data_IF_216830112680
#
_entry.id   IF_216830112680
#
_cell.length_a   1.000
_cell.length_b   1.000
_cell.length_c   1.000
_cell.angle_alpha   90.00
_cell.angle_beta   90.00
_cell.angle_gamma   90.00
#
_symmetry.space_group_name_H-M   'P 1'
#
loop_
_entity.id
_entity.type
_entity.pdbx_description
1 polymer ?
#
# COMPACT_ATOMS: atom_id res chain seq x y z
N UNK A 1 -18.53 -8.57 -14.76
CA UNK A 1 -17.75 -8.24 -13.98
C UNK A 1 -16.42 -9.21 -13.54
N UNK A 2 -15.33 -8.91 -14.23
CA UNK A 2 -14.01 -9.70 -14.26
C UNK A 2 -13.15 -9.22 -13.47
N UNK A 3 -13.01 -9.87 -12.05
CA UNK A 3 -12.49 -10.12 -11.32
C UNK A 3 -11.08 -10.10 -11.72
N UNK A 4 -10.18 -9.36 -12.10
CA UNK A 4 -8.65 -9.71 -12.60
C UNK A 4 -7.88 -10.51 -11.60
N UNK A 5 -8.33 -11.90 -11.51
CA UNK A 5 -7.86 -12.84 -10.57
C UNK A 5 -6.12 -13.18 -10.70
N UNK A 6 -4.98 -12.06 -11.55
CA UNK A 6 -3.93 -12.11 -11.89
C UNK A 6 -2.98 -12.18 -10.65
N UNK A 7 -3.04 -11.88 -9.82
CA UNK A 7 -2.37 -11.76 -8.08
C UNK A 7 -1.85 -13.37 -7.04
N UNK A 8 -2.66 -14.10 -7.34
CA UNK A 8 -2.24 -15.09 -6.49
C UNK A 8 -1.95 -17.31 -6.93
N UNK A 9 -1.06 -16.49 -8.17
CA UNK A 9 -0.22 -17.14 -8.74
C UNK A 9 1.33 -17.50 -8.01
N UNK A 10 0.74 -18.24 -6.74
CA UNK A 10 1.62 -18.39 -5.58
C UNK A 10 3.13 -18.53 -5.96
N UNK A 11 3.26 -17.99 -4.62
CA UNK A 11 4.80 -17.99 -4.07
C UNK A 11 5.70 -19.20 -4.32
N UNK A 12 4.93 -20.14 -4.62
CA UNK A 12 5.54 -21.48 -4.31
C UNK A 12 5.44 -22.22 -6.15
N UNK A 13 4.67 -21.65 -7.14
CA UNK A 13 4.72 -21.79 -8.55
C UNK A 13 6.11 -21.12 -8.76
N UNK A 14 6.44 -19.54 -8.40
CA UNK A 14 7.59 -19.30 -8.31
C UNK A 14 8.86 -19.67 -7.97
N UNK A 15 9.15 -20.70 -6.63
CA UNK A 15 10.43 -21.16 -6.00
C UNK A 15 10.46 -22.47 -6.69
N UNK A 16 9.19 -23.30 -6.90
CA UNK A 16 9.16 -24.12 -7.92
C UNK A 16 10.12 -24.15 -9.08
N UNK A 17 9.76 -23.06 -10.12
CA UNK A 17 10.34 -22.42 -11.11
C UNK A 17 11.60 -21.85 -10.70
N UNK A 18 12.15 -21.41 -10.05
CA UNK A 18 13.35 -21.23 -9.36
C UNK A 18 14.30 -22.00 -9.57
N UNK A 19 13.84 -23.25 -8.37
CA UNK A 19 14.49 -24.44 -8.16
C UNK A 19 14.70 -25.84 -9.73
N UNK A 20 13.52 -25.67 -10.35
CA UNK A 20 13.58 -26.22 -11.66
C UNK A 20 14.86 -25.54 -12.59
N UNK A 21 15.17 -24.46 -12.66
CA UNK A 21 15.48 -23.50 -13.42
C UNK A 21 17.26 -23.81 -12.86
N UNK A 22 17.40 -23.91 -11.62
CA UNK A 22 18.72 -23.94 -11.01
C UNK A 22 19.15 -25.57 -11.23
N UNK A 23 18.21 -26.75 -11.48
CA UNK A 23 18.37 -28.20 -11.59
C UNK A 23 18.72 -28.27 -12.89
N UNK A 24 18.42 -27.10 -13.54
CA UNK A 24 18.50 -27.19 -15.39
C UNK A 24 20.07 -26.90 -15.47
N UNK A 25 20.14 -25.77 -14.85
CA UNK A 25 21.55 -25.24 -15.32
C UNK A 25 22.65 -25.96 -14.28
N UNK A 26 22.29 -26.92 -13.28
CA UNK A 26 23.14 -27.68 -12.89
C UNK A 26 23.53 -29.28 -13.50
N UNK A 27 22.51 -29.54 -13.87
CA UNK A 27 22.70 -30.36 -14.91
C UNK A 27 23.38 -30.44 -16.32
N UNK A 28 23.44 -29.64 -16.78
CA UNK A 28 23.96 -28.94 -17.77
C UNK A 28 24.90 -28.96 -17.79
N UNK A 29 25.58 -28.33 -16.56
CA UNK A 29 27.24 -27.75 -16.41
C UNK A 29 27.96 -29.21 -15.71
N UNK A 30 27.01 -30.01 -15.01
CA UNK A 30 28.07 -30.94 -14.90
C UNK A 30 28.44 -31.87 -15.78
N UNK A 31 26.89 -32.30 -16.81
CA UNK A 31 27.63 -32.84 -18.05
C UNK A 31 28.03 -32.47 -19.15
N UNK A 32 28.47 -30.93 -19.55
CA UNK A 32 29.80 -29.95 -19.92
C UNK A 32 30.77 -30.08 -19.17
N UNK A 33 31.05 -30.20 -18.25
CA UNK A 33 32.17 -30.57 -17.19
C UNK A 33 32.59 -31.54 -17.37
N UNK A 34 31.68 -32.47 -17.72
CA UNK A 34 32.34 -34.35 -17.03
C UNK A 34 32.33 -34.53 -18.93
N UNK A 35 31.94 -34.30 -19.90
CA UNK A 35 32.37 -34.58 -21.37
C UNK A 35 33.62 -33.80 -21.57
N UNK A 36 33.89 -32.62 -21.13
CA UNK A 36 35.37 -32.10 -20.94
C UNK A 36 36.36 -32.68 -20.37
N UNK A 37 36.18 -33.39 -18.94
CA UNK A 37 37.29 -33.91 -18.25
C UNK A 37 37.43 -35.05 -19.21
N UNK A 38 36.52 -35.80 -19.51
CA UNK A 38 36.92 -36.88 -20.28
C UNK A 38 37.82 -36.64 -21.88
N UNK A 39 37.65 -36.13 -22.36
CA UNK A 39 38.16 -35.39 -23.84
C UNK A 39 40.14 -35.05 -22.99
N UNK A 40 39.81 -35.05 -22.02
CA UNK A 40 41.17 -34.47 -21.35
C UNK A 40 42.13 -35.58 -20.73
N UNK A 41 41.25 -37.06 -20.86
CA UNK A 41 42.18 -38.10 -20.31
C UNK A 41 42.01 -38.63 -18.95
N UNK A 42 41.38 -38.04 -18.39
CA UNK A 42 40.87 -38.30 -16.83
C UNK A 42 40.45 -39.28 -16.40
N UNK A 43 40.80 -40.52 -16.03
CA UNK A 43 39.76 -41.16 -14.95
C UNK A 43 38.63 -41.23 -14.73
N UNK A 44 37.76 -42.59 -15.30
CA UNK A 44 36.29 -41.81 -14.87
C UNK A 44 36.34 -41.61 -13.47
N UNK A 45 36.36 -42.26 -12.08
CA UNK A 45 36.47 -42.43 -11.09
C UNK A 45 36.53 -40.37 -10.50
N UNK A 46 37.93 -40.32 -10.59
CA UNK A 46 38.70 -38.83 -10.68
C UNK A 46 38.05 -37.62 -11.12
N UNK A 47 37.03 -37.94 -12.46
CA UNK A 47 36.43 -36.72 -13.47
C UNK A 47 35.19 -36.49 -12.74
N UNK A 48 34.47 -37.74 -12.35
CA UNK A 48 33.13 -37.62 -11.05
C UNK A 48 33.26 -36.51 -10.06
N UNK A 49 34.19 -36.61 -8.89
CA UNK A 49 34.65 -36.42 -8.06
C UNK A 49 34.95 -34.76 -8.17
N UNK A 50 35.59 -34.64 -9.02
CA UNK A 50 36.36 -33.47 -9.34
C UNK A 50 34.96 -32.52 -10.07
N UNK A 51 34.17 -33.14 -11.10
CA UNK A 51 32.94 -32.17 -11.64
C UNK A 51 32.03 -32.51 -10.50
N UNK A 52 31.42 -33.31 -9.62
CA UNK A 52 30.65 -33.03 -8.12
C UNK A 52 31.15 -31.79 -7.50
N UNK A 53 32.60 -31.56 -7.12
CA UNK A 53 32.88 -30.57 -6.14
C UNK A 53 33.00 -29.56 -6.49
N UNK A 54 33.03 -29.17 -8.03
CA UNK A 54 32.99 -27.44 -9.11
C UNK A 54 31.57 -27.43 -9.17
N UNK A 55 30.92 -28.10 -9.15
CA UNK A 55 29.17 -27.95 -9.04
C UNK A 55 29.04 -27.16 -7.97
N UNK A 56 29.45 -27.88 -6.86
CA UNK A 56 28.75 -27.69 -5.41
C UNK A 56 29.40 -26.31 -5.06
N UNK A 57 30.49 -25.86 -5.44
CA UNK A 57 30.88 -24.91 -5.01
C UNK A 57 30.27 -23.75 -5.98
N UNK A 58 29.79 -23.99 -7.27
CA UNK A 58 28.91 -22.92 -8.01
C UNK A 58 27.52 -22.61 -7.84
N UNK A 59 26.97 -23.73 -7.48
CA UNK A 59 26.03 -23.72 -6.48
C UNK A 59 25.89 -22.84 -5.48
N UNK A 60 26.87 -23.04 -4.47
CA UNK A 60 27.22 -22.02 -3.24
C UNK A 60 27.40 -21.06 -3.12
N UNK A 61 28.33 -20.58 -4.82
CA UNK A 61 28.29 -19.51 -4.95
C UNK A 61 26.96 -18.65 -5.61
N UNK A 62 26.07 -19.38 -6.72
CA UNK A 62 25.09 -18.51 -7.05
C UNK A 62 23.58 -18.39 -5.84
N UNK A 63 23.78 -18.99 -4.72
CA UNK A 63 22.60 -18.54 -3.67
C UNK A 63 23.55 -18.00 -2.84
N UNK A 64 24.48 -18.16 -2.60
CA UNK A 64 24.62 -16.73 -1.74
C UNK A 64 24.97 -15.17 -2.59
N UNK A 65 25.60 -15.12 -3.97
CA UNK A 65 25.05 -13.76 -4.43
C UNK A 65 23.58 -13.78 -4.83
N UNK A 66 22.71 -14.61 -5.00
CA UNK A 66 21.44 -14.53 -5.10
C UNK A 66 20.85 -13.81 -3.77
N UNK A 67 21.38 -14.39 -2.59
CA UNK A 67 20.59 -13.79 -1.13
C UNK A 67 21.64 -12.07 -1.23
N UNK A 68 23.13 -11.77 -1.69
CA UNK A 68 23.14 -11.05 -1.30
C UNK A 68 22.62 -9.64 -2.29
N UNK A 69 22.50 -10.11 -3.87
CA UNK A 69 21.64 -9.36 -4.72
C UNK A 69 20.37 -8.89 -3.99
N UNK A 70 19.37 -9.64 -3.14
CA UNK A 70 18.52 -9.03 -2.77
C UNK A 70 19.08 -8.00 -1.38
N UNK A 71 19.21 -8.23 -1.05
CA UNK A 71 19.99 -7.25 0.28
C UNK A 71 20.82 -6.01 -0.81
N UNK A 72 21.67 -5.81 -1.41
CA UNK A 72 21.65 -4.88 -2.23
C UNK A 72 20.30 -4.02 -2.91
N UNK A 73 19.73 -4.66 -3.32
CA UNK A 73 18.40 -4.39 -3.78
C UNK A 73 17.65 -3.44 -3.05
N UNK A 74 17.52 -3.85 -1.66
CA UNK A 74 16.95 -3.72 -0.72
C UNK A 74 17.90 -2.15 -0.49
N UNK A 75 18.92 -1.97 -0.09
CA UNK A 75 19.71 -1.28 -0.10
C UNK A 75 19.50 0.33 -1.04
N UNK A 76 19.84 -0.47 -2.22
CA UNK A 76 19.55 0.78 -3.48
C UNK A 76 18.35 1.13 -3.27
N UNK A 77 16.96 0.95 -2.60
CA UNK A 77 15.65 1.26 -2.51
C UNK A 77 15.48 2.19 -1.05
N UNK A 78 16.15 2.33 -0.08
CA UNK A 78 16.60 2.81 1.16
C UNK A 78 17.30 4.00 0.88
N UNK A 79 18.83 3.91 -0.47
CA UNK A 79 19.19 5.13 -0.98
C UNK A 79 18.36 6.34 -1.37
N UNK A 80 17.35 5.67 -2.67
CA UNK A 80 16.99 6.46 -3.29
C UNK A 80 15.56 7.36 -2.23
N UNK A 81 15.04 6.50 -1.46
CA UNK A 81 14.24 7.24 -0.49
C UNK A 81 15.09 8.55 0.75
N UNK A 82 16.53 7.95 0.89
CA UNK A 82 17.08 9.55 1.33
C UNK A 82 17.27 9.98 0.18
N UNK A 83 17.75 9.93 -1.14
CA UNK A 83 18.11 11.08 -1.66
C UNK A 83 16.88 12.35 -1.86
N UNK A 84 15.18 11.34 -1.61
CA UNK A 84 14.01 12.15 -1.75
C UNK A 84 13.45 12.98 -0.14
N UNK A 85 14.74 12.90 0.66
CA UNK A 85 14.42 13.44 1.89
C UNK A 85 13.29 12.53 2.76
N UNK A 86 12.88 11.49 2.25
CA UNK A 86 11.67 10.65 2.54
C UNK A 86 12.21 10.01 4.08
N UNK A 87 11.26 9.96 5.44
CA UNK A 87 11.88 10.01 6.92
C UNK A 87 12.23 7.61 6.49
N UNK A 88 12.99 7.43 7.50
CA UNK A 88 13.15 6.24 7.37
C UNK A 88 11.77 5.40 7.46
N UNK A 89 11.48 4.78 6.86
CA UNK A 89 10.40 3.89 7.05
C UNK A 89 9.15 3.76 6.00
N UNK A 90 8.13 3.32 6.03
CA UNK A 90 6.80 3.45 5.11
C UNK A 90 5.86 4.63 5.66
N UNK A 91 5.79 5.45 5.09
CA UNK A 91 5.84 7.13 5.24
C UNK A 91 4.07 6.86 5.28
N UNK A 92 3.24 7.16 6.39
CA UNK A 92 2.15 7.55 6.17
C UNK A 92 1.91 9.06 5.82
N UNK A 93 1.04 9.15 5.16
CA UNK A 93 0.95 10.82 4.24
C UNK A 93 -0.74 10.89 5.06
N UNK A 94 -0.58 11.89 6.04
CA UNK A 94 -1.91 12.50 6.64
C UNK A 94 -2.14 13.60 5.41
N UNK A 95 -3.64 13.26 4.97
CA UNK A 95 -4.25 14.30 3.55
C UNK A 95 -4.23 15.72 4.41
N UNK A 96 -3.35 16.36 3.80
CA UNK A 96 -4.01 17.91 4.16
C UNK A 96 -4.96 18.35 2.91
N UNK A 97 -5.93 19.26 3.58
CA UNK A 97 -6.76 19.40 2.40
C UNK A 97 -6.66 20.64 1.44
N UNK A 98 -6.94 20.17 0.08
CA UNK A 98 -6.09 20.93 -0.51
C UNK A 98 -7.30 22.30 -0.68
N UNK A 99 -6.36 23.00 -1.56
CA UNK A 99 -7.14 24.81 -1.38
C UNK A 99 -8.64 25.07 -1.66
N UNK A 100 -9.08 23.84 -2.51
CA UNK A 100 -10.60 24.23 -3.58
C UNK A 100 -11.83 23.28 -2.89
N UNK A 101 -11.30 22.98 -1.68
CA UNK A 101 -12.79 22.79 -0.91
C UNK A 101 -14.15 23.09 -0.62
N UNK A 102 -15.00 23.86 -0.85
CA UNK A 102 -15.90 24.99 -0.76
C UNK A 102 -16.17 24.98 0.26
N UNK A 103 -15.22 25.72 1.25
CA UNK A 103 -16.12 26.66 2.28
C UNK A 103 -17.07 26.82 3.28
N UNK A 104 -17.11 25.51 3.64
CA UNK A 104 -18.35 25.00 4.95
C UNK A 104 -17.97 23.70 6.24
N UNK A 105 -16.43 23.45 5.65
CA UNK A 105 -15.64 22.52 6.36
C UNK A 105 -14.40 22.98 6.38
N UNK A 106 -13.33 23.91 6.14
CA UNK A 106 -12.37 24.53 6.60
C UNK A 106 -12.63 23.65 8.27
N UNK A 107 -11.44 22.53 8.64
CA UNK A 107 -11.09 22.42 9.86
C UNK A 107 -10.61 23.60 10.54
N UNK A 108 -11.54 24.42 11.97
CA UNK A 108 -10.51 25.09 12.33
C UNK A 108 -8.91 24.99 12.95
N UNK A 109 -8.49 24.07 13.45
CA UNK A 109 -7.87 22.94 13.94
C UNK A 109 -6.16 22.75 13.02
N UNK A 110 -5.48 23.68 13.32
CA UNK A 110 -3.84 23.14 12.86
C UNK A 110 -3.29 21.73 13.78
N UNK A 111 -2.15 20.86 12.94
CA UNK A 111 -2.04 20.09 13.82
C UNK A 111 -0.53 20.81 14.43
N UNK A 112 -0.60 20.62 16.00
CA UNK A 112 0.93 20.94 16.65
C UNK A 112 1.89 19.49 16.05
N UNK A 113 2.28 20.05 15.13
CA UNK A 113 3.99 18.80 14.59
C UNK A 113 3.66 18.02 14.00
N UNK A 114 4.61 16.88 13.91
CA UNK A 114 4.24 15.80 12.80
C UNK A 114 3.14 14.85 13.82
N UNK A 115 2.21 14.63 12.63
CA UNK A 115 0.99 13.69 12.80
C UNK A 115 1.59 12.37 12.20
N UNK A 116 1.92 11.66 12.98
CA UNK A 116 2.44 10.32 12.29
C UNK A 116 1.53 9.07 12.63
N UNK A 117 0.77 8.56 11.16
CA UNK A 117 0.02 7.00 11.57
C UNK A 117 1.68 5.98 11.40
N UNK A 118 1.10 4.91 11.86
CA UNK A 118 2.18 3.67 11.94
C UNK A 118 1.54 2.55 10.58
N UNK A 119 1.78 2.62 9.91
CA UNK A 119 1.75 1.58 8.49
C UNK A 119 1.59 0.06 8.94
N UNK A 120 0.47 -0.60 9.32
CA UNK A 120 0.52 -2.03 9.75
C UNK A 120 0.93 -2.96 9.14
N UNK A 121 1.67 -4.03 10.04
CA UNK A 121 2.61 -4.79 9.22
C UNK A 121 2.39 -5.93 8.56
N UNK A 122 0.81 -6.03 8.60
CA UNK A 122 0.37 -7.34 7.42
C UNK A 122 0.42 -6.64 6.35
N UNK A 123 -0.49 -5.30 6.31
CA UNK A 123 -0.73 -4.38 4.80
C UNK A 123 0.81 -4.10 3.68
N UNK A 124 1.93 -3.67 4.91
CA UNK A 124 3.20 -3.41 4.81
C UNK A 124 4.29 -4.91 4.25
N UNK A 125 3.99 -6.04 4.69
CA UNK A 125 4.27 -7.62 4.24
C UNK A 125 4.14 -7.69 2.55
N UNK A 126 2.55 -7.82 2.80
CA UNK A 126 2.03 -7.86 1.52
C UNK A 126 1.69 -6.89 0.28
N UNK A 127 1.96 -6.10 0.39
CA UNK A 127 2.51 -4.27 -0.51
C UNK A 127 1.23 -4.56 -0.51
N UNK A 128 -0.33 -3.77 0.56
CA UNK A 128 -1.17 -3.56 0.35
C UNK A 128 -1.41 -2.15 0.67
N UNK A 129 -1.68 -1.01 -0.22
CA UNK A 129 -2.13 0.34 0.03
C UNK A 129 -3.81 0.16 0.22
N UNK A 130 -4.10 1.34 1.10
CA UNK A 130 -5.33 1.55 1.72
C UNK A 130 -5.52 3.07 2.19
N UNK A 131 -7.02 3.13 2.37
CA UNK A 131 -7.18 4.03 2.72
C UNK A 131 -7.82 4.10 4.45
N UNK A 132 -8.17 4.86 5.47
CA UNK A 132 -9.21 4.87 6.76
C UNK A 132 -9.45 6.21 6.35
N UNK A 133 -10.88 6.98 6.82
CA UNK A 133 -11.80 8.40 6.93
C UNK A 133 -12.10 7.85 8.69
N UNK A 134 -11.54 8.78 9.44
CA UNK A 134 -11.94 8.87 10.55
C UNK A 134 -12.55 10.13 10.99
N UNK A 135 -13.84 10.02 11.52
CA UNK A 135 -14.29 11.14 12.45
C UNK A 135 -14.33 11.42 14.01
N UNK A 136 -13.76 12.72 14.30
CA UNK A 136 -12.93 12.53 15.62
C UNK A 136 -13.89 13.87 16.09
N UNK A 137 -13.94 14.64 17.37
CA UNK A 137 -14.19 15.75 18.24
C UNK A 137 -13.02 16.43 18.74
N UNK A 138 -12.98 17.63 18.50
CA UNK A 138 -11.86 18.24 19.06
C UNK A 138 -12.36 18.60 20.50
N UNK A 139 -10.99 18.24 21.58
CA UNK A 139 -11.21 18.35 23.12
C UNK A 139 -10.95 20.03 23.16
N UNK A 140 -11.27 20.78 24.29
CA UNK A 140 -10.82 21.94 24.83
C UNK A 140 -9.14 22.19 25.07
N UNK A 141 -8.98 20.95 25.47
CA UNK A 141 -7.31 20.56 25.32
C UNK A 141 -5.98 20.17 23.92
N UNK A 142 -6.89 20.30 22.75
CA UNK A 142 -5.74 20.11 21.49
C UNK A 142 -6.44 18.86 21.20
N UNK A 143 -6.97 17.81 22.33
CA UNK A 143 -6.72 16.36 22.17
C UNK A 143 -8.26 15.60 21.21
N UNK A 144 -8.01 15.11 19.99
CA UNK A 144 -8.68 13.85 19.63
C UNK A 144 -9.72 13.11 20.72
N UNK A 145 -10.81 13.04 20.66
CA UNK A 145 -11.58 12.31 21.67
C UNK A 145 -12.80 11.40 20.73
N UNK A 146 -13.52 10.92 20.93
CA UNK A 146 -14.71 10.21 20.19
C UNK A 146 -14.37 9.81 18.82
N UNK A 147 -12.83 9.27 18.61
CA UNK A 147 -12.59 8.99 17.83
C UNK A 147 -13.53 7.30 16.97
N UNK A 148 -14.27 7.74 15.46
CA UNK A 148 -15.23 6.87 14.80
C UNK A 148 -14.60 6.70 13.52
N UNK A 149 -14.96 5.49 13.28
CA UNK A 149 -14.81 4.85 11.72
C UNK A 149 -15.90 5.18 10.78
N UNK A 150 -15.41 6.41 9.72
CA UNK A 150 -16.74 6.39 9.14
C UNK A 150 -16.61 5.21 7.86
N UNK A 151 -14.83 5.33 7.16
CA UNK A 151 -15.15 4.16 6.04
C UNK A 151 -13.62 4.16 6.27
N UNK A 152 -13.62 2.77 5.63
CA UNK A 152 -12.11 2.03 5.31
C UNK A 152 -11.85 1.10 4.24
N UNK A 153 -10.81 1.12 3.44
CA UNK A 153 -10.01 -0.06 2.78
C UNK A 153 -8.81 -0.31 2.33
N UNK A 154 -8.75 -1.58 2.06
CA UNK A 154 -9.65 -2.67 2.17
C UNK A 154 -10.05 -3.35 3.34
N UNK A 155 -9.40 -3.03 4.87
CA UNK A 155 -10.34 -3.84 5.78
C UNK A 155 -10.09 -2.58 7.10
N UNK A 156 -10.37 -2.99 8.14
CA UNK A 156 -10.31 -1.69 9.05
C UNK A 156 -9.07 -1.86 10.54
N UNK A 157 -8.10 -2.93 9.34
CA UNK A 157 -6.60 -2.36 10.10
C UNK A 157 -6.06 -1.61 9.80
N UNK A 158 -6.31 -0.54 8.99
CA UNK A 158 -6.07 0.85 8.59
C UNK A 158 -6.29 1.96 9.77
N UNK A 159 -7.34 1.38 9.87
CA UNK A 159 -7.93 2.04 11.59
C UNK A 159 -7.72 2.31 12.25
N UNK A 160 -7.10 0.93 13.11
CA UNK A 160 -6.27 0.91 13.99
C UNK A 160 -4.83 2.21 14.13
N UNK A 161 -4.57 1.89 13.27
CA UNK A 161 -3.34 2.93 12.68
C UNK A 161 -3.56 4.24 12.57
N UNK A 162 -5.21 4.42 12.02
CA UNK A 162 -5.17 6.12 12.13
C UNK A 162 -5.73 6.45 13.35
N UNK A 163 -6.29 5.76 14.21
CA UNK A 163 -7.04 5.86 15.94
C UNK A 163 -5.65 6.34 16.49
N UNK A 164 -4.34 5.41 16.28
CA UNK A 164 -3.34 5.32 17.30
C UNK A 164 -2.88 6.85 17.07
N UNK A 165 -2.47 7.14 15.25
CA UNK A 165 -2.00 8.56 15.14
C UNK A 165 -2.98 9.73 15.67
N UNK A 166 -4.31 9.61 15.66
CA UNK A 166 -5.05 10.40 16.27
C UNK A 166 -5.03 10.83 17.58
N UNK A 167 -4.74 9.37 18.54
CA UNK A 167 -4.51 9.48 20.32
C UNK A 167 -3.32 10.74 20.30
N UNK A 168 -2.43 10.24 19.45
CA UNK A 168 -0.96 11.45 20.02
C UNK A 168 -1.00 12.61 19.37
N UNK A 169 -2.25 12.74 18.33
CA UNK A 169 -2.03 13.99 17.40
C UNK A 169 -2.58 15.38 19.24
N UNK A 170 -2.08 16.60 18.56
CA UNK A 170 -2.29 17.96 19.23
C UNK A 170 -2.61 18.64 18.07
N UNK A 171 -4.06 18.80 18.42
CA UNK A 171 -4.80 20.16 17.52
C UNK A 171 -4.74 21.69 18.30
N UNK A 172 -4.08 22.50 17.55
CA UNK A 172 -4.16 24.11 18.09
C UNK A 172 -5.49 24.49 17.15
N UNK A 173 -6.20 25.61 17.63
CA UNK A 173 -7.32 26.29 17.03
C UNK A 173 -6.18 27.40 16.12
N UNK A 174 -6.96 27.74 14.89
CA UNK A 174 -6.35 28.39 14.11
C UNK A 174 -6.81 30.29 14.91
N UNK A 175 -5.62 30.76 14.51
CA UNK A 175 -6.25 31.90 15.21
C UNK A 175 -7.25 33.02 15.04
N UNK A 176 -7.52 32.84 13.83
CA UNK A 176 -8.31 33.24 12.86
C UNK A 176 -10.00 32.78 13.14
N UNK A 177 -9.97 31.34 13.24
CA UNK A 177 -11.23 30.77 12.78
C UNK A 177 -11.86 30.29 14.97
N UNK A 178 -13.29 30.69 14.76
CA UNK A 178 -13.72 30.60 16.27
C UNK A 178 -14.36 28.96 16.24
N UNK A 179 -13.47 28.39 17.13
CA UNK A 179 -13.71 26.88 17.52
C UNK A 179 -14.84 26.66 17.78
N UNK A 180 -15.56 25.77 17.38
CA UNK A 180 -16.68 25.09 17.92
C UNK A 180 -16.36 23.57 18.85
N UNK A 181 -16.58 23.98 20.07
CA UNK A 181 -15.86 22.71 21.02
C UNK A 181 -17.37 21.72 20.53
N UNK A 182 -17.15 20.28 20.05
CA UNK A 182 -18.21 19.19 20.26
C UNK A 182 -18.38 19.29 18.73
N UNK A 183 -18.01 19.61 17.61
CA UNK A 183 -18.17 19.52 16.29
C UNK A 183 -17.35 18.06 16.07
N UNK A 184 -17.79 17.39 15.18
CA UNK A 184 -17.39 16.28 14.63
C UNK A 184 -16.39 16.55 13.26
N UNK A 185 -15.19 16.21 13.36
CA UNK A 185 -14.20 16.46 11.90
C UNK A 185 -13.75 15.02 11.35
N UNK A 186 -13.78 15.32 9.91
CA UNK A 186 -13.83 14.05 9.40
C UNK A 186 -12.10 13.71 9.11
N UNK A 187 -11.21 12.93 9.33
CA UNK A 187 -9.51 13.64 8.50
C UNK A 187 -9.48 11.93 7.78
N UNK A 188 -8.57 11.98 6.56
CA UNK A 188 -8.51 11.27 5.40
C UNK A 188 -7.37 10.80 6.15
N UNK A 189 -6.69 9.01 6.23
CA UNK A 189 -5.43 9.15 6.31
C UNK A 189 -5.01 8.16 4.76
N UNK A 190 -4.18 8.09 3.87
CA UNK A 190 -4.06 7.69 3.20
C UNK A 190 -2.41 6.71 3.30
N UNK A 191 -2.33 5.46 2.85
CA UNK A 191 -1.31 4.36 3.22
C UNK A 191 -0.89 4.01 1.70
N UNK A 192 0.43 4.51 1.38
CA UNK A 192 1.04 4.06 0.30
C UNK A 192 2.36 3.77 0.48
N UNK A 193 2.43 2.84 -0.50
CA UNK A 193 4.14 2.01 0.09
C UNK A 193 5.23 2.93 -0.92
N UNK A 194 4.83 3.73 -1.75
CA UNK A 194 5.87 4.46 -2.74
C UNK A 194 5.83 6.00 -1.96
N UNK A 195 5.03 6.39 -1.51
CA UNK A 195 5.61 8.05 -0.43
C UNK A 195 5.02 9.11 -1.39
N UNK A 196 4.57 8.72 -2.60
CA UNK A 196 3.40 9.70 -3.37
C UNK A 196 2.07 9.83 -3.42
N UNK A 197 2.28 11.32 -2.61
CA UNK A 197 1.34 12.05 -2.04
C UNK A 197 0.12 12.98 -2.45
N UNK A 198 0.33 12.85 -4.30
CA UNK A 198 -0.51 13.33 -4.89
C UNK A 198 -1.83 11.97 -4.87
N UNK A 199 -3.12 12.07 -4.63
CA UNK A 199 -3.75 11.44 -4.86
C UNK A 199 -4.54 12.34 -6.10
N UNK A 200 -4.14 12.06 -7.27
CA UNK A 200 -4.56 12.75 -8.57
C UNK A 200 -5.42 12.14 -8.78
N UNK A 201 -6.69 11.66 -7.97
CA UNK A 201 -8.63 10.97 -7.95
C UNK A 201 -8.64 11.21 -6.63
N UNK A 202 -9.21 12.54 -6.44
CA UNK A 202 -10.70 12.46 -5.54
C UNK A 202 -11.47 11.51 -6.00
N UNK A 203 -11.91 10.65 -5.11
CA UNK A 203 -12.98 9.56 -5.04
C UNK A 203 -13.97 9.49 -6.13
N UNK A 204 -13.32 10.05 -7.37
CA UNK A 204 -13.77 9.59 -8.77
C UNK A 204 -14.03 8.48 -9.17
N UNK A 205 -12.85 7.56 -9.10
CA UNK A 205 -12.48 6.30 -9.48
C UNK A 205 -13.51 5.31 -8.67
N UNK A 206 -13.28 5.24 -7.17
CA UNK A 206 -14.12 4.66 -6.21
C UNK A 206 -15.74 4.78 -6.62
N UNK A 207 -15.97 6.22 -7.19
CA UNK A 207 -17.64 6.45 -7.45
C UNK A 207 -17.55 5.53 -8.26
N UNK A 208 -16.49 5.70 -9.77
CA UNK A 208 -17.03 5.03 -10.73
C UNK A 208 -17.05 2.90 -10.60
N UNK A 209 -16.86 2.50 -9.44
CA UNK A 209 -16.59 1.01 -9.21
C UNK A 209 -18.00 0.79 -8.27
N UNK A 210 -18.94 1.29 -8.18
CA UNK A 210 -20.61 1.09 -7.66
C UNK A 210 -21.35 1.30 -8.64
N UNK A 211 -21.72 1.24 -9.63
CA UNK A 211 -22.44 1.53 -10.94
C UNK A 211 -24.27 1.68 -10.19
N UNK A 212 -24.29 1.19 -9.32
CA UNK A 212 -25.97 0.38 -9.16
C UNK A 212 -26.31 2.12 -7.78
N UNK A 213 -25.74 2.94 -7.45
CA UNK A 213 -25.62 3.82 -6.52
C UNK A 213 -26.12 4.98 -7.18
N UNK A 214 -25.50 5.74 -8.75
CA UNK A 214 -25.79 6.38 -9.37
C UNK A 214 -26.82 6.63 -9.96
N UNK A 215 -27.21 4.92 -10.34
CA UNK A 215 -28.64 4.82 -10.91
C UNK A 215 -29.71 4.66 -10.51
N UNK A 216 -29.55 4.61 -9.15
CA UNK A 216 -30.56 4.66 -7.76
C UNK A 216 -30.80 6.52 -7.71
N UNK A 217 -29.99 6.79 -7.43
CA UNK A 217 -30.34 8.45 -7.20
C UNK A 217 -30.87 9.19 -8.52
N UNK A 218 -30.45 9.05 -9.77
CA UNK A 218 -31.49 9.17 -11.27
C UNK A 218 -32.24 8.70 -10.91
N UNK A 219 -32.55 7.57 -10.37
CA UNK A 219 -34.30 7.40 -10.43
C UNK A 219 -34.95 7.68 -9.33
N UNK A 220 -34.94 8.46 -8.62
CA UNK A 220 -34.80 9.08 -7.17
C UNK A 220 -35.16 10.41 -7.45
N UNK A 221 -34.09 10.83 -8.16
CA UNK A 221 -34.57 12.12 -8.93
C UNK A 221 -35.58 12.21 -10.25
N UNK A 222 -35.87 11.31 -11.08
CA UNK A 222 -37.22 11.59 -11.77
C UNK A 222 -38.28 11.02 -10.94
N UNK A 223 -38.14 10.45 -10.34
CA UNK A 223 -39.41 10.04 -9.08
C UNK A 223 -40.06 11.38 -8.44
N UNK A 224 -39.05 12.22 -8.14
CA UNK A 224 -39.48 13.68 -7.53
C UNK A 224 -39.87 14.72 -8.30
N UNK A 225 -39.17 14.14 -9.50
CA UNK A 225 -39.82 15.50 -10.90
C UNK A 225 -41.00 14.84 -11.32
N UNK A 226 -41.88 13.84 -11.10
CA UNK A 226 -42.57 13.56 -11.88
C UNK A 226 -43.38 13.65 -10.41
N UNK A 227 -42.80 13.09 -9.39
CA UNK A 227 -44.15 13.79 -8.41
C UNK A 227 -44.39 15.15 -7.77
N UNK A 228 -43.37 16.04 -8.44
CA UNK A 228 -44.09 17.53 -8.55
C UNK A 228 -44.68 17.79 -9.40
N UNK A 229 -44.23 17.77 -11.12
CA UNK A 229 -45.28 17.80 -11.91
C UNK A 229 -46.49 17.23 -11.82
N UNK A 230 -46.79 16.31 -11.44
CA UNK A 230 -48.31 15.41 -11.09
C UNK A 230 -49.39 16.51 -9.85
N UNK A 231 -48.39 17.11 -9.03
CA UNK A 231 -48.52 18.16 -7.86
C UNK A 231 -49.58 19.47 -8.89
N UNK A 232 -49.09 19.84 -9.98
CA UNK A 232 -48.56 21.46 -10.69
C UNK A 232 -50.16 20.76 -11.07
N UNK A 233 -50.36 19.62 -11.85
CA UNK A 233 -51.87 19.60 -12.64
C UNK A 233 -52.81 19.14 -12.20
N UNK A 234 -52.90 19.27 -10.60
CA UNK A 234 -54.47 19.19 -9.69
C UNK A 234 -54.90 19.90 -9.14
N UNK A 235 -53.97 21.17 -9.38
CA UNK A 235 -54.25 22.71 -8.57
C UNK A 235 -54.76 23.45 -10.00
#
# INVERSE_FOLDING_TARGET
MLVRATRALSTWILRALFYAALFLVVVIMQAALTSALRQRGWNGSMSLLAAGAVVLIAVLLLVQLAAWLRRWLHERREMMRLRLKLPSGPTCLAWTPGPETDSSASMPWEVVGPMRARYPVLPRRLGIEGYAITEFEGSATGRAKNIHLVDAWPSDIFFLAAKEALQYARFQPSLDEHVRYGASYRMPFVFRLNGLSRLADTGARAKALRPILPAAQRFVEILSARAADIRIRSH
#
